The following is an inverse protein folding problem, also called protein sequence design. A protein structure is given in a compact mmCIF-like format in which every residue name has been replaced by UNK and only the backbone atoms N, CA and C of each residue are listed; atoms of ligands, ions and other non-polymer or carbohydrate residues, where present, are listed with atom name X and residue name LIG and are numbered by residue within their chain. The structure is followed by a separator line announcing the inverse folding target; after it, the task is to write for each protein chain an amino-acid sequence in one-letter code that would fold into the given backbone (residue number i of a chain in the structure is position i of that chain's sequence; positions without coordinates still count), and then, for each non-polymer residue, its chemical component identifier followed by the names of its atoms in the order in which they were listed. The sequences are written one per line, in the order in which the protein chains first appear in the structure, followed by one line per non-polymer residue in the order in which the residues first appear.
data_IF_029695277766
#
_entry.id   IF_029695277766
#
_cell.length_a   1.000
_cell.length_b   1.000
_cell.length_c   1.000
_cell.angle_alpha   90.00
_cell.angle_beta   90.00
_cell.angle_gamma   90.00
#
_symmetry.space_group_name_H-M   'P 1'
#
loop_
_entity.id
_entity.type
_entity.pdbx_description
1 polymer ?
#
# COMPACT_ATOMS: atom_id res chain seq x y z
N UNK A 1 -30.85 18.64 -22.12
CA UNK A 1 -30.51 17.57 -21.96
C UNK A 1 -29.04 17.42 -21.92
N UNK A 2 -28.59 17.54 -20.51
CA UNK A 2 -27.37 17.37 -19.69
C UNK A 2 -27.35 16.60 -18.86
N UNK A 3 -26.15 15.26 -19.38
CA UNK A 3 -25.92 14.06 -18.30
C UNK A 3 -25.25 14.87 -17.50
N UNK A 4 -26.19 15.32 -16.22
CA UNK A 4 -25.10 15.49 -14.22
C UNK A 4 -24.64 13.96 -14.35
N UNK A 5 -23.62 13.55 -14.72
CA UNK A 5 -23.40 11.88 -14.17
C UNK A 5 -23.11 12.04 -12.82
N UNK A 6 -24.47 11.31 -11.95
CA UNK A 6 -24.42 10.47 -10.72
C UNK A 6 -23.44 9.76 -10.75
N UNK A 7 -22.46 9.79 -10.44
CA UNK A 7 -21.78 8.39 -10.73
C UNK A 7 -22.58 7.45 -9.69
N UNK A 8 -23.92 6.06 -9.64
CA UNK A 8 -23.88 5.65 -8.95
C UNK A 8 -23.24 4.06 -8.98
N UNK A 9 -22.13 4.57 -7.78
CA UNK A 9 -21.50 3.13 -6.97
C UNK A 9 -22.33 3.05 -6.42
N UNK A 10 -22.58 1.16 -6.87
CA UNK A 10 -23.23 0.34 -6.34
C UNK A 10 -22.60 -0.13 -4.83
N UNK A 11 -23.70 0.77 -4.16
CA UNK A 11 -23.02 0.75 -2.48
C UNK A 11 -23.90 -0.49 -2.13
N UNK A 12 -23.02 -1.78 -1.79
CA UNK A 12 -23.56 -3.70 -1.17
C UNK A 12 -23.51 -2.81 -0.12
N UNK A 13 -24.49 -2.67 0.76
CA UNK A 13 -24.87 -2.69 2.31
C UNK A 13 -24.93 -3.83 2.60
N UNK A 14 -23.14 -3.83 3.32
CA UNK A 14 -22.84 -4.84 4.40
C UNK A 14 -23.74 -5.27 5.38
N UNK A 15 -24.65 -6.05 5.53
CA UNK A 15 -25.48 -6.24 6.46
C UNK A 15 -25.12 -6.61 7.53
N UNK A 16 -24.39 -7.55 7.99
CA UNK A 16 -23.53 -8.55 8.62
C UNK A 16 -21.97 -8.04 8.30
N UNK A 17 -21.62 -7.03 9.38
CA UNK A 17 -20.17 -6.85 9.73
C UNK A 17 -19.64 -7.45 9.97
N UNK A 18 -18.14 -8.48 10.03
CA UNK A 18 -17.34 -9.45 11.19
C UNK A 18 -15.88 -8.76 10.72
N UNK A 19 -14.90 -9.63 11.62
CA UNK A 19 -13.78 -9.13 11.86
C UNK A 19 -13.76 -7.59 12.25
N UNK A 20 -12.11 -7.04 12.31
CA UNK A 20 -11.77 -5.81 12.23
C UNK A 20 -12.44 -5.08 11.84
N UNK A 21 -13.13 -4.91 10.65
CA UNK A 21 -14.20 -4.27 10.37
C UNK A 21 -15.14 -3.46 11.58
N UNK A 22 -15.39 -4.33 12.65
CA UNK A 22 -16.10 -3.89 13.82
C UNK A 22 -15.81 -3.37 14.79
N UNK A 23 -14.40 -3.56 14.78
CA UNK A 23 -13.22 -2.54 14.97
C UNK A 23 -12.92 -1.18 15.02
N UNK A 24 -13.53 -0.88 13.50
CA UNK A 24 -13.51 0.50 13.28
C UNK A 24 -12.35 0.84 11.78
N UNK A 25 -12.19 -0.61 11.58
CA UNK A 25 -11.42 -0.44 10.21
C UNK A 25 -11.69 0.00 9.07
N UNK A 26 -13.11 0.40 9.28
CA UNK A 26 -13.47 1.17 7.30
C UNK A 26 -15.44 1.37 8.09
N UNK A 27 -14.70 2.43 8.93
CA UNK A 27 -16.17 3.13 9.93
C UNK A 27 -16.93 3.54 8.69
N UNK A 28 -16.84 3.92 7.72
CA UNK A 28 -17.36 4.60 6.75
C UNK A 28 -17.89 3.80 5.51
N UNK A 29 -17.50 2.22 5.76
CA UNK A 29 -17.29 1.32 4.51
C UNK A 29 -15.93 1.28 3.38
N UNK A 30 -16.53 -0.03 3.08
CA UNK A 30 -14.93 -0.28 2.34
C UNK A 30 -14.78 0.15 0.47
N UNK A 31 -13.97 0.74 -0.07
CA UNK A 31 -13.69 0.92 -1.63
C UNK A 31 -13.35 -0.46 -2.21
N UNK A 32 -14.34 -0.88 -2.99
CA UNK A 32 -13.92 -2.44 -4.06
C UNK A 32 -13.16 -1.54 -5.37
N UNK A 33 -11.50 -1.87 -5.61
CA UNK A 33 -11.01 -2.20 -5.94
C UNK A 33 -10.37 -3.20 -7.20
N UNK A 34 -11.05 -4.19 -6.75
CA UNK A 34 -10.90 -5.78 -7.45
C UNK A 34 -11.45 -5.80 -8.98
N UNK A 35 -11.03 -6.59 -9.86
CA UNK A 35 -11.36 -6.47 -10.92
C UNK A 35 -12.81 -6.83 -11.55
N UNK A 36 -13.49 -7.15 -10.60
CA UNK A 36 -15.11 -7.04 -10.58
C UNK A 36 -15.94 -5.96 -11.32
N UNK A 37 -16.89 -6.16 -11.83
CA UNK A 37 -17.87 -5.61 -12.64
C UNK A 37 -18.29 -4.43 -12.00
N UNK A 38 -18.63 -4.36 -10.37
CA UNK A 38 -19.45 -3.53 -9.46
C UNK A 38 -17.92 -2.73 -8.92
N UNK A 39 -16.73 -3.12 -9.26
CA UNK A 39 -15.86 -2.32 -8.61
C UNK A 39 -15.54 -1.07 -9.09
N UNK A 40 -15.00 0.09 -8.39
CA UNK A 40 -15.05 1.52 -8.82
C UNK A 40 -14.23 1.38 -10.15
N UNK A 41 -13.39 1.39 -10.36
CA UNK A 41 -13.14 1.68 -11.70
C UNK A 41 -13.89 1.03 -12.55
N UNK A 42 -14.35 -0.27 -12.40
CA UNK A 42 -15.31 -0.71 -13.71
C UNK A 42 -16.34 0.18 -13.48
N UNK A 43 -17.30 0.36 -12.64
CA UNK A 43 -18.13 1.36 -12.98
C UNK A 43 -17.66 2.97 -13.67
N UNK A 44 -16.66 3.24 -13.36
CA UNK A 44 -15.79 4.80 -13.96
C UNK A 44 -15.71 4.55 -15.19
N UNK A 45 -15.34 3.27 -15.73
CA UNK A 45 -14.91 2.83 -17.02
C UNK A 45 -16.02 2.50 -17.91
N UNK A 46 -16.80 1.59 -17.70
CA UNK A 46 -18.25 1.52 -18.06
C UNK A 46 -19.01 3.00 -18.75
N UNK A 47 -19.17 4.06 -17.53
CA UNK A 47 -19.62 5.06 -17.94
C UNK A 47 -18.73 5.53 -18.68
N UNK A 48 -17.74 5.06 -19.40
CA UNK A 48 -17.29 6.20 -20.16
C UNK A 48 -16.35 7.41 -19.93
N UNK A 49 -15.79 7.44 -18.58
CA UNK A 49 -15.54 8.59 -17.85
C UNK A 49 -13.66 8.68 -17.44
N UNK A 50 -13.31 7.48 -17.51
CA UNK A 50 -12.15 6.77 -17.34
C UNK A 50 -11.54 5.62 -18.00
N UNK A 51 -10.50 5.68 -18.53
CA UNK A 51 -9.94 4.42 -19.05
C UNK A 51 -9.90 3.20 -17.72
N UNK A 52 -10.44 2.25 -18.27
CA UNK A 52 -10.32 0.66 -16.78
C UNK A 52 -8.83 0.49 -16.39
N UNK A 53 -8.60 1.53 -15.95
CA UNK A 53 -7.10 1.44 -14.80
C UNK A 53 -7.09 2.45 -14.23
N UNK A 54 -6.63 2.19 -12.88
CA UNK A 54 -5.94 2.75 -11.73
C UNK A 54 -4.62 3.32 -11.32
N UNK A 55 -4.26 3.93 -10.57
CA UNK A 55 -2.86 4.10 -9.74
C UNK A 55 -3.03 4.23 -8.07
N UNK A 56 -2.36 3.82 -7.47
CA UNK A 56 -2.04 3.68 -5.67
C UNK A 56 -0.61 4.32 -5.89
N UNK A 57 -0.17 5.84 -4.86
CA UNK A 57 0.82 6.10 -4.06
C UNK A 57 1.01 5.36 -2.92
N UNK A 58 1.83 5.11 -2.30
CA UNK A 58 2.10 5.39 -0.42
C UNK A 58 3.34 6.38 -0.09
N UNK A 59 3.29 6.95 0.29
CA UNK A 59 4.36 8.03 0.74
C UNK A 59 4.71 7.56 1.95
N UNK A 60 5.70 7.75 2.29
CA UNK A 60 6.70 7.39 3.40
C UNK A 60 6.44 7.96 4.99
N UNK A 61 5.16 9.11 4.69
CA UNK A 61 5.12 10.43 5.16
C UNK A 61 3.50 9.71 6.26
N UNK A 62 2.75 8.88 5.58
CA UNK A 62 1.60 8.00 5.56
C UNK A 62 0.87 8.76 4.95
N UNK A 63 0.72 9.80 3.56
CA UNK A 63 0.02 10.62 2.59
C UNK A 63 0.09 9.60 1.22
N UNK A 64 -0.94 9.23 0.85
CA UNK A 64 -1.26 8.58 -0.18
C UNK A 64 -2.28 9.24 -1.21
N UNK A 65 -2.27 8.58 -2.52
CA UNK A 65 -3.27 9.31 -3.46
C UNK A 65 -3.94 8.28 -4.65
N UNK A 66 -4.58 7.96 -4.81
CA UNK A 66 -4.93 7.11 -5.61
C UNK A 66 -5.68 8.32 -7.23
N UNK A 67 -5.76 7.12 -8.28
CA UNK A 67 -5.93 8.27 -9.22
C UNK A 67 -6.89 7.07 -10.41
N UNK A 68 -7.92 7.26 -10.75
CA UNK A 68 -8.79 6.36 -11.57
C UNK A 68 -8.30 6.72 -13.12
N UNK A 69 -8.02 6.13 -14.10
CA UNK A 69 -7.70 6.24 -15.81
C UNK A 69 -6.55 6.34 -15.87
N UNK A 70 -5.27 6.15 -14.37
CA UNK A 70 -4.10 6.22 -14.49
C UNK A 70 -3.76 5.14 -15.55
N UNK A 71 -2.76 5.21 -16.72
CA UNK A 71 -2.31 3.95 -17.64
C UNK A 71 -0.54 4.12 -17.20
N UNK A 72 -0.38 4.67 -16.21
CA UNK A 72 0.73 4.93 -16.47
C UNK A 72 2.13 5.83 -17.16
N UNK A 73 2.76 5.36 -17.39
CA UNK A 73 4.11 6.02 -18.66
C UNK A 73 4.84 5.08 -19.34
N UNK A 74 5.17 5.51 -20.60
CA UNK A 74 5.51 4.94 -21.49
C UNK A 74 7.30 4.95 -21.32
N UNK A 75 7.20 3.13 -20.88
CA UNK A 75 8.85 2.76 -20.55
C UNK A 75 8.40 2.24 -19.17
N UNK A 76 7.80 2.48 -18.36
CA UNK A 76 8.05 1.89 -17.08
C UNK A 76 7.62 0.57 -16.86
N UNK A 77 8.27 -0.05 -15.91
CA UNK A 77 8.26 -1.54 -15.41
C UNK A 77 7.26 -1.73 -14.93
N UNK A 78 6.95 -3.15 -15.69
CA UNK A 78 5.50 -3.72 -15.51
C UNK A 78 5.60 -5.45 -15.25
N UNK A 79 4.70 -5.95 -14.79
CA UNK A 79 4.64 -7.66 -15.25
C UNK A 79 3.13 -7.40 -15.73
N UNK A 80 2.95 -8.90 -16.66
CA UNK A 80 1.24 -9.20 -16.11
C UNK A 80 0.35 -9.65 -15.48
N UNK A 81 -0.98 -9.63 -15.48
CA UNK A 81 -1.69 -10.08 -14.20
C UNK A 81 -1.27 -12.00 -14.63
N UNK A 82 -2.00 -12.80 -13.82
CA UNK A 82 -2.33 -14.18 -14.07
C UNK A 82 -3.62 -14.28 -13.57
N UNK A 83 -4.86 -13.87 -14.47
CA UNK A 83 -5.83 -14.12 -14.60
C UNK A 83 -6.30 -15.90 -13.82
N UNK A 84 -5.48 -16.70 -14.81
CA UNK A 84 -5.74 -18.19 -14.58
C UNK A 84 -5.73 -18.50 -12.97
N UNK A 85 -5.96 -17.33 -12.06
CA UNK A 85 -5.76 -18.33 -10.25
C UNK A 85 -6.73 -17.53 -9.56
N UNK A 86 -7.46 -16.56 -10.15
CA UNK A 86 -8.25 -15.58 -9.51
C UNK A 86 -8.74 -14.53 -10.32
N UNK A 87 -10.13 -14.01 -10.65
CA UNK A 87 -9.95 -13.23 -11.64
C UNK A 87 -10.71 -11.92 -11.19
N UNK A 88 -10.72 -11.89 -9.44
CA UNK A 88 -10.88 -10.91 -9.05
C UNK A 88 -9.90 -10.15 -8.04
N UNK A 89 -8.88 -10.65 -8.41
CA UNK A 89 -7.37 -10.15 -7.25
C UNK A 89 -6.47 -9.75 -8.33
N UNK A 90 -5.75 -8.96 -8.33
CA UNK A 90 -4.52 -8.83 -8.98
C UNK A 90 -3.34 -9.73 -8.44
N UNK A 91 -3.48 -10.87 -8.96
CA UNK A 91 -2.30 -12.16 -9.11
C UNK A 91 -1.14 -11.72 -9.83
N UNK A 92 -0.17 -11.89 -9.52
CA UNK A 92 1.50 -11.57 -10.48
C UNK A 92 2.47 -12.66 -10.26
N UNK A 93 3.41 -13.13 -10.89
CA UNK A 93 4.26 -14.16 -11.09
C UNK A 93 5.32 -13.22 -11.15
N UNK A 94 6.30 -13.76 -9.63
CA UNK A 94 7.60 -13.53 -8.96
C UNK A 94 8.15 -14.53 -9.59
N UNK A 95 9.39 -14.28 -10.41
CA UNK A 95 10.68 -15.46 -10.95
C UNK A 95 12.24 -15.83 -10.57
N UNK A 96 12.12 -14.36 -9.48
CA UNK A 96 13.76 -14.84 -8.66
C UNK A 96 13.68 -13.58 -7.48
N UNK A 97 13.85 -14.33 -6.59
CA UNK A 97 14.41 -13.30 -5.42
C UNK A 97 15.85 -13.06 -5.08
N UNK A 98 15.87 -11.54 -4.89
CA UNK A 98 17.78 -11.30 -5.09
C UNK A 98 17.67 -10.11 -3.75
N UNK A 99 18.89 -10.99 -2.43
CA UNK A 99 18.42 -10.36 -1.49
C UNK A 99 20.64 -10.29 -1.57
N UNK A 100 20.87 -8.45 -1.08
CA UNK A 100 21.81 -8.25 -1.23
C UNK A 100 23.09 -8.55 -2.31
N UNK A 101 22.41 -8.66 -3.59
CA UNK A 101 23.33 -9.24 -4.65
C UNK A 101 23.25 -10.95 -4.92
N UNK A 102 22.58 -11.48 -4.27
CA UNK A 102 22.18 -13.05 -4.49
C UNK A 102 21.15 -13.14 -4.51
N UNK A 103 21.13 -13.95 -6.15
CA UNK A 103 19.89 -14.35 -6.44
C UNK A 103 19.60 -15.73 -6.33
N UNK A 104 17.80 -15.86 -6.28
CA UNK A 104 17.39 -17.71 -5.93
C UNK A 104 16.24 -17.61 -6.95
N UNK A 105 16.57 -18.39 -8.33
CA UNK A 105 15.36 -18.62 -9.23
C UNK A 105 14.01 -19.29 -8.49
N UNK A 106 13.21 -18.73 -8.45
CA UNK A 106 11.72 -19.43 -7.16
C UNK A 106 10.82 -18.97 -8.17
N UNK A 107 10.09 -19.40 -8.66
CA UNK A 107 8.59 -19.44 -9.13
C UNK A 107 7.52 -19.43 -8.23
N UNK A 108 6.98 -18.17 -7.72
CA UNK A 108 5.83 -18.60 -7.42
C UNK A 108 4.73 -16.89 -7.60
N UNK A 109 3.61 -17.06 -7.92
CA UNK A 109 2.50 -16.37 -7.11
C UNK A 109 2.40 -15.28 -6.15
N UNK A 110 1.81 -14.37 -6.48
CA UNK A 110 1.24 -12.86 -5.37
C UNK A 110 0.31 -12.45 -5.60
N UNK A 111 -0.04 -11.66 -4.78
CA UNK A 111 -1.48 -10.80 -4.58
C UNK A 111 -0.57 -9.34 -4.60
N UNK A 112 -0.95 -8.34 -5.49
CA UNK A 112 -1.12 -7.20 -4.78
C UNK A 112 -2.15 -6.73 -4.02
N UNK A 113 -1.84 -5.98 -2.56
CA UNK A 113 -2.93 -6.12 -2.00
C UNK A 113 -2.55 -4.90 -1.16
N UNK A 114 -3.04 -3.80 -1.36
CA UNK A 114 -3.19 -2.16 -1.26
C UNK A 114 -4.09 -2.57 0.69
N UNK A 115 -5.16 -3.68 0.95
CA UNK A 115 -5.71 -3.84 1.97
C UNK A 115 -4.88 -4.13 3.33
N UNK A 116 -3.31 -4.91 2.74
CA UNK A 116 -2.50 -5.42 4.09
C UNK A 116 -1.57 -4.60 4.15
N UNK A 117 -1.12 -4.71 5.37
CA UNK A 117 -0.03 -2.93 5.81
C UNK A 117 1.33 -4.29 5.43
N UNK A 118 1.34 -5.19 5.55
CA UNK A 118 3.08 -6.09 5.48
C UNK A 118 2.76 -6.85 4.26
N UNK A 119 4.10 -7.47 4.03
CA UNK A 119 4.02 -8.82 2.67
C UNK A 119 3.72 -9.95 3.97
N UNK A 120 3.48 -10.59 2.95
CA UNK A 120 3.44 -12.27 3.40
C UNK A 120 2.99 -13.01 2.84
N UNK A 121 4.47 -14.08 2.78
CA UNK A 121 5.34 -15.11 1.95
C UNK A 121 4.84 -16.48 2.40
N UNK A 122 4.59 -17.49 1.68
CA UNK A 122 4.84 -18.56 2.23
C UNK A 122 6.33 -19.43 1.63
N UNK A 123 6.64 -20.59 2.31
CA UNK A 123 7.53 -21.39 1.93
C UNK A 123 7.41 -21.69 -0.05
N UNK A 124 8.90 -21.46 -0.31
CA UNK A 124 10.00 -21.55 -0.03
C UNK A 124 10.47 -19.99 -0.59
N UNK A 125 9.68 -19.01 -0.72
CA UNK A 125 10.20 -17.95 -0.74
C UNK A 125 10.37 -16.90 0.72
N UNK A 126 9.21 -16.86 1.50
CA UNK A 126 9.60 -16.70 2.59
C UNK A 126 11.45 -17.20 3.74
N UNK A 127 11.55 -18.49 3.61
CA UNK A 127 13.00 -18.45 3.79
C UNK A 127 13.76 -18.12 3.14
N UNK A 128 13.85 -18.29 1.51
CA UNK A 128 14.18 -17.91 0.94
C UNK A 128 14.80 -15.97 1.06
N UNK A 129 13.85 -15.36 1.41
CA UNK A 129 14.33 -14.09 1.24
C UNK A 129 15.20 -13.64 2.63
N UNK A 130 14.16 -14.18 3.86
CA UNK A 130 14.87 -13.81 5.48
C UNK A 130 15.71 -14.80 5.37
N UNK A 131 15.88 -16.24 5.42
CA UNK A 131 17.87 -16.55 5.51
C UNK A 131 18.43 -15.77 4.54
N UNK A 132 18.32 -15.14 3.15
CA UNK A 132 19.34 -14.20 2.74
C UNK A 132 19.27 -12.89 3.30
N UNK A 133 18.48 -12.23 3.75
CA UNK A 133 18.64 -11.13 4.69
C UNK A 133 19.57 -10.82 5.53
N UNK A 134 18.84 -12.37 6.37
CA UNK A 134 20.29 -12.51 8.01
C UNK A 134 21.38 -13.45 7.52
N UNK A 135 21.71 -13.20 6.74
CA UNK A 135 23.19 -13.89 6.41
C UNK A 135 23.60 -12.90 5.97
N UNK A 136 23.46 -11.42 5.41
CA UNK A 136 23.84 -9.96 5.27
C UNK A 136 23.63 -8.96 5.75
N UNK A 137 22.68 -9.39 7.00
CA UNK A 137 22.38 -8.21 7.79
C UNK A 137 23.63 -8.09 8.29
N UNK A 138 23.93 -6.83 9.03
CA UNK A 138 25.33 -6.69 9.48
C UNK A 138 25.15 -6.61 11.39
N UNK A 139 23.85 -6.07 11.80
CA UNK A 139 23.83 -5.54 13.03
C UNK A 139 23.46 -6.88 14.13
N UNK A 140 23.56 -7.23 15.16
CA UNK A 140 23.23 -8.30 15.76
C UNK A 140 21.42 -8.66 15.58
N UNK A 141 21.29 -9.90 15.33
CA UNK A 141 19.74 -10.33 15.41
C UNK A 141 19.37 -10.29 17.03
N UNK A 142 18.58 -9.58 17.11
CA UNK A 142 18.09 -9.57 18.31
C UNK A 142 17.46 -11.03 18.67
N UNK A 143 17.59 -11.21 20.31
CA UNK A 143 16.59 -12.37 20.69
C UNK A 143 15.73 -11.82 21.45
N UNK A 144 15.00 -10.73 21.50
CA UNK A 144 13.76 -10.31 22.50
C UNK A 144 12.58 -11.30 22.04
N UNK A 145 11.70 -12.02 22.57
CA UNK A 145 10.83 -12.42 22.77
C UNK A 145 10.12 -11.49 22.64
N UNK A 146 9.92 -10.27 21.64
CA UNK A 146 8.76 -9.87 21.39
C UNK A 146 7.47 -10.43 20.82
N UNK A 147 6.37 -9.96 20.94
CA UNK A 147 5.21 -10.79 20.17
C UNK A 147 5.03 -9.75 18.86
N UNK A 148 6.10 -9.28 18.42
CA UNK A 148 5.97 -9.09 16.82
C UNK A 148 6.00 -10.08 16.03
N UNK A 149 5.38 -9.42 14.78
CA UNK A 149 4.57 -10.55 13.56
C UNK A 149 6.26 -10.96 12.69
N UNK A 150 7.39 -10.13 13.25
CA UNK A 150 8.59 -10.20 12.41
C UNK A 150 9.46 -11.35 13.29
N UNK A 151 9.90 -12.50 12.43
CA UNK A 151 10.82 -13.02 13.22
C UNK A 151 12.74 -12.65 12.96
N UNK A 152 12.40 -11.74 12.32
CA UNK A 152 14.13 -11.77 11.51
C UNK A 152 14.21 -10.45 11.88
N UNK A 153 14.64 -9.97 13.16
CA UNK A 153 14.60 -8.31 13.72
C UNK A 153 16.22 -8.36 14.36
N UNK A 154 16.76 -7.07 14.31
CA UNK A 154 18.50 -7.02 15.01
C UNK A 154 18.32 -5.54 15.59
N UNK A 155 19.41 -5.50 16.22
CA UNK A 155 19.15 -4.45 17.61
C UNK A 155 19.98 -3.56 16.87
N UNK A 156 19.53 -2.38 17.16
CA UNK A 156 19.94 -0.83 16.56
C UNK A 156 20.69 -0.05 17.87
N UNK A 157 22.21 -0.01 17.63
CA UNK A 157 23.06 1.13 18.56
C UNK A 157 22.68 2.12 19.14
N UNK A 158 22.65 2.36 20.47
CA UNK A 158 22.74 4.04 20.67
C UNK A 158 23.41 4.85 19.70
N UNK A 159 24.53 4.48 19.27
CA UNK A 159 25.14 5.24 18.60
C UNK A 159 25.12 5.17 17.07
N UNK A 160 24.18 4.28 16.38
CA UNK A 160 23.71 4.25 15.11
C UNK A 160 22.97 4.78 14.82
N UNK A 161 23.49 6.31 13.61
CA UNK A 161 22.19 7.20 13.03
C UNK A 161 21.82 6.50 11.94
N UNK A 162 22.03 5.36 11.28
CA UNK A 162 21.63 5.10 10.02
C UNK A 162 21.46 3.47 10.02
N UNK A 163 21.00 2.76 9.43
CA UNK A 163 20.30 1.10 9.33
C UNK A 163 21.02 1.17 8.06
N UNK A 164 21.68 -0.15 8.08
CA UNK A 164 22.19 -0.63 6.81
C UNK A 164 21.46 -1.87 6.67
N UNK A 165 20.91 -2.08 5.72
CA UNK A 165 20.18 -3.45 5.43
C UNK A 165 20.64 -3.83 3.71
N UNK A 166 20.33 -5.27 3.75
CA UNK A 166 20.48 -5.88 2.35
C UNK A 166 19.40 -4.95 1.48
N UNK A 167 19.62 -4.47 0.01
CA UNK A 167 18.97 -4.51 -1.26
C UNK A 167 18.02 -5.99 -1.28
N UNK A 168 16.35 -5.66 -1.55
CA UNK A 168 15.55 -7.03 -2.11
C UNK A 168 15.07 -6.49 -2.86
N UNK A 169 15.34 -7.12 -3.77
CA UNK A 169 15.00 -7.07 -5.37
C UNK A 169 14.07 -8.68 -5.82
N UNK A 170 12.71 -8.11 -6.52
CA UNK A 170 12.00 -9.29 -6.99
C UNK A 170 12.01 -9.09 -8.54
N UNK A 171 12.17 -10.05 -9.16
CA UNK A 171 12.55 -10.03 -10.34
C UNK A 171 10.89 -11.02 -10.90
N UNK A 172 9.97 -9.54 -11.76
CA UNK A 172 8.64 -10.20 -12.06
C UNK A 172 8.50 -11.33 -13.53
N UNK A 173 7.64 -11.62 -13.32
CA UNK A 173 7.19 -12.34 -14.72
C UNK A 173 7.68 -11.06 -15.92
N UNK A 174 8.27 -11.59 -17.55
CA UNK A 174 8.37 -10.22 -18.02
C UNK A 174 10.24 -9.96 -17.81
N UNK A 175 10.23 -9.67 -16.58
CA UNK A 175 12.28 -9.88 -16.71
C UNK A 175 12.74 -8.20 -16.03
N UNK A 176 11.24 -6.87 -15.72
CA UNK A 176 11.78 -6.18 -14.67
C UNK A 176 11.74 -6.38 -13.45
N UNK A 177 12.81 -5.39 -12.57
CA UNK A 177 13.21 -6.23 -11.29
C UNK A 177 12.29 -4.53 -10.63
N UNK A 178 11.26 -5.64 -9.30
CA UNK A 178 10.80 -4.69 -8.24
C UNK A 178 11.81 -4.32 -7.09
N UNK A 179 12.52 -3.15 -6.90
CA UNK A 179 13.49 -3.11 -5.81
C UNK A 179 12.66 -2.62 -4.30
N UNK A 180 12.72 -2.98 -3.58
CA UNK A 180 11.95 -2.92 -2.17
C UNK A 180 12.85 -1.87 -1.43
N UNK A 181 11.88 -0.73 -1.92
CA UNK A 181 12.37 0.69 -1.27
C UNK A 181 13.02 0.48 -0.20
N UNK A 182 12.25 0.05 0.68
CA UNK A 182 12.35 -0.28 2.54
C UNK A 182 11.47 -1.45 2.79
N UNK A 183 12.57 -2.46 3.14
CA UNK A 183 12.43 -3.86 3.40
C UNK A 183 12.29 -3.44 4.57
N UNK A 184 12.45 -2.60 5.54
CA UNK A 184 12.29 -2.98 7.25
C UNK A 184 11.25 -2.23 7.89
N UNK A 185 11.22 -2.74 9.02
CA UNK A 185 10.39 -1.69 10.08
C UNK A 185 10.91 -1.42 11.40
N UNK A 186 10.77 -0.41 11.46
CA UNK A 186 11.28 0.45 12.92
C UNK A 186 10.30 -0.14 14.25
N UNK A 187 10.64 -0.85 15.29
CA UNK A 187 9.82 -1.14 16.14
C UNK A 187 10.86 -0.68 17.71
N UNK A 188 10.03 0.07 18.83
CA UNK A 188 10.31 0.28 19.71
C UNK A 188 10.01 -0.36 20.75
N UNK A 189 10.74 -1.41 21.04
CA UNK A 189 10.93 -1.88 22.36
C UNK A 189 11.90 -1.72 23.85
N UNK A 190 11.00 -2.48 24.91
CA UNK A 190 11.63 -2.48 26.06
C UNK A 190 13.17 -2.16 26.15
N UNK A 191 13.88 -1.22 26.24
CA UNK A 191 15.68 -0.85 26.06
C UNK A 191 15.91 -0.50 24.98
N UNK A 192 15.08 0.07 24.19
CA UNK A 192 15.80 0.59 22.45
C UNK A 192 14.82 0.45 21.68
N UNK A 193 15.25 0.01 20.33
CA UNK A 193 15.08 0.01 18.99
C UNK A 193 15.46 -1.26 18.59
N UNK A 194 15.01 -1.91 17.39
CA UNK A 194 14.87 -2.88 16.41
C UNK A 194 14.72 -2.49 15.55
N UNK A 195 15.09 -2.83 14.29
CA UNK A 195 14.88 -3.39 13.03
C UNK A 195 14.42 -4.28 12.60
N UNK A 196 13.11 -4.92 12.09
CA UNK A 196 12.99 -5.92 11.38
C UNK A 196 12.93 -5.69 10.25
N UNK A 197 13.09 -7.44 9.62
CA UNK A 197 12.34 -7.53 8.02
C UNK A 197 10.93 -7.55 8.16
N UNK A 198 10.65 -6.68 7.04
CA UNK A 198 9.00 -6.57 7.27
C UNK A 198 7.42 -7.50 6.36
N UNK A 199 8.43 -8.44 6.20
CA UNK A 199 7.66 -9.70 5.85
C UNK A 199 7.50 -11.09 6.94
N UNK A 200 6.15 -11.00 6.66
CA UNK A 200 5.66 -12.30 7.70
C UNK A 200 5.82 -13.45 6.97
N UNK A 201 5.39 -14.93 7.62
CA UNK A 201 5.36 -16.29 7.31
C UNK A 201 4.17 -16.38 6.86
N UNK A 202 3.74 -16.63 5.88
CA UNK A 202 2.24 -17.09 5.56
C UNK A 202 2.14 -18.75 4.97
N UNK A 203 0.61 -19.16 6.01
CA UNK A 203 0.73 -20.65 5.71
C UNK A 203 0.19 -20.91 4.51
N UNK A 204 -0.39 -20.19 3.89
CA UNK A 204 -1.24 -20.20 2.56
C UNK A 204 -0.98 -19.46 1.31
N UNK A 205 -0.95 -18.08 1.49
CA UNK A 205 -0.62 -16.91 0.22
C UNK A 205 0.17 -16.26 0.27
N UNK A 206 0.74 -15.95 -1.35
CA UNK A 206 1.70 -14.86 -1.09
C UNK A 206 1.14 -13.67 -1.49
N UNK A 207 1.14 -12.45 -0.37
CA UNK A 207 0.42 -11.17 -0.62
C UNK A 207 1.72 -9.89 -0.67
N UNK A 208 1.97 -9.34 -1.62
CA UNK A 208 3.02 -7.90 -1.60
C UNK A 208 1.92 -6.88 -1.00
N UNK A 209 2.23 -6.70 0.28
CA UNK A 209 1.51 -5.65 0.94
C UNK A 209 1.98 -4.25 1.26
N UNK A 210 1.17 -3.22 1.55
CA UNK A 210 1.85 -1.84 0.87
C UNK A 210 2.93 -1.14 1.48
N UNK A 211 3.47 -2.61 2.38
CA UNK A 211 4.92 -1.61 2.97
C UNK A 211 6.06 -2.19 1.88
N UNK A 212 5.67 -3.08 0.63
CA UNK A 212 6.88 -2.84 -0.31
C UNK A 212 5.97 -2.07 -1.31
N UNK A 213 4.91 -1.57 -1.38
CA UNK A 213 4.71 -0.57 -2.51
C UNK A 213 5.15 0.83 -2.15
N UNK A 214 5.25 0.98 -1.12
CA UNK A 214 5.76 2.48 -0.76
C UNK A 214 7.16 2.79 -1.56
N UNK A 215 6.80 4.31 -1.69
CA UNK A 215 7.73 4.74 -2.77
C UNK A 215 7.65 4.50 -4.17
N UNK A 216 6.24 4.11 -4.54
CA UNK A 216 6.29 3.78 -5.70
C UNK A 216 4.43 4.49 -6.21
N UNK A 217 4.70 4.76 -7.80
CA UNK A 217 3.09 4.89 -7.83
C UNK A 217 2.85 3.29 -9.11
N UNK A 218 2.21 2.39 -8.20
CA UNK A 218 1.82 1.52 -8.75
C UNK A 218 0.66 1.74 -9.26
N UNK A 219 0.39 1.00 -10.95
CA UNK A 219 -0.49 1.09 -12.09
C UNK A 219 -1.36 -0.14 -12.00
N UNK A 220 -2.68 -0.56 -11.82
CA UNK A 220 -3.45 -1.23 -12.10
C UNK A 220 -4.33 -1.09 -13.97
N UNK A 221 -3.26 -1.64 -14.65
CA UNK A 221 -4.17 -1.31 -16.30
C UNK A 221 -4.87 -2.83 -16.21
N UNK A 222 -6.03 -2.44 -16.24
CA UNK A 222 -7.19 -4.14 -16.41
C UNK A 222 -7.19 -4.01 -18.09
N UNK A 223 -6.91 -2.61 -18.49
CA UNK A 223 -7.15 -2.85 -20.44
C UNK A 223 -5.92 -3.86 -20.76
N UNK A 224 -5.11 -3.67 -20.28
CA UNK A 224 -3.97 -4.32 -20.68
C UNK A 224 -3.33 -6.08 -19.97
N UNK A 225 -4.04 -5.95 -18.81
CA UNK A 225 -3.83 -6.88 -17.80
C UNK A 225 -2.39 -6.93 -17.30
N UNK A 226 -1.58 -5.76 -17.11
CA UNK A 226 -0.59 -5.72 -16.45
C UNK A 226 -0.47 -4.72 -14.97
N UNK A 227 0.32 -5.04 -14.46
CA UNK A 227 0.72 -4.15 -13.15
C UNK A 227 1.87 -3.16 -13.16
N UNK A 228 2.08 -2.16 -13.35
CA UNK A 228 2.88 -1.32 -13.61
C UNK A 228 3.50 -0.46 -12.41
N UNK A 229 4.56 -0.04 -12.52
CA UNK A 229 5.24 0.75 -11.38
C UNK A 229 6.70 1.73 -11.45
N UNK A 230 6.18 2.70 -11.30
CA UNK A 230 7.40 3.44 -10.96
C UNK A 230 7.55 4.12 -10.10
N UNK A 231 8.80 4.79 -9.46
CA UNK A 231 9.09 5.63 -8.10
C UNK A 231 8.71 6.82 -8.15
N UNK A 232 7.84 6.87 -7.04
CA UNK A 232 7.20 8.26 -6.81
C UNK A 232 7.34 8.73 -5.04
N UNK A 233 7.41 9.54 -4.49
CA UNK A 233 7.44 10.47 -3.70
C UNK A 233 5.77 10.62 -3.73
N UNK A 234 4.74 10.69 -4.52
CA UNK A 234 3.06 10.42 -4.42
C UNK A 234 2.46 11.98 -4.69
N UNK A 235 3.97 12.77 -4.50
CA UNK A 235 3.47 14.82 -4.69
C UNK A 235 3.59 15.24 -6.02
N UNK A 236 4.25 14.17 -6.83
CA UNK A 236 4.70 14.42 -8.05
C UNK A 236 3.46 14.42 -9.19
N UNK A 237 2.83 15.25 -9.21
CA UNK A 237 1.67 16.29 -10.41
C UNK A 237 2.23 15.90 -11.79
N UNK A 238 2.66 14.40 -12.12
CA UNK A 238 2.52 14.37 -13.81
C UNK A 238 1.52 15.15 -13.99
N UNK A 239 1.58 15.60 -15.09
CA UNK A 239 0.46 16.41 -15.57
C UNK A 239 -0.25 15.02 -16.84
N UNK A 240 -1.41 14.53 -15.98
CA UNK A 240 -1.98 13.66 -16.81
C UNK A 240 -3.06 14.69 -17.27
N UNK A 241 -3.17 14.58 -18.56
CA UNK A 241 -3.52 15.50 -19.21
C UNK A 241 -4.99 15.49 -18.61
N UNK A 242 -5.62 16.16 -17.93
CA UNK A 242 -6.98 16.59 -17.29
C UNK A 242 -7.53 16.65 -18.58
N UNK A 243 -7.95 16.57 -19.15
CA UNK A 243 -9.04 16.60 -20.41
C UNK A 243 -9.49 18.08 -20.12
N UNK A 244 -9.21 19.29 -21.39
CA UNK A 244 -9.74 20.61 -21.13
C UNK A 244 -11.05 20.59 -20.92
N UNK A 245 -11.93 20.81 -19.70
CA UNK A 245 -13.21 20.82 -19.55
C UNK A 245 -13.24 22.51 -20.07
N UNK A 246 -14.42 22.71 -21.55
CA UNK A 246 -14.33 23.48 -21.81
C UNK A 246 -15.17 24.63 -21.12
N UNK A 247 -14.79 26.08 -20.70
CA UNK A 247 -15.42 26.84 -19.73
C UNK A 247 -16.54 27.08 -19.87
N UNK A 248 -17.02 27.31 -21.32
CA UNK A 248 -17.57 28.17 -22.13
C UNK A 248 -19.14 27.97 -21.58
N UNK A 249 -19.68 27.19 -20.59
CA UNK A 249 -21.32 26.90 -20.48
C UNK A 249 -21.33 26.38 -19.05
N UNK A 250 -20.91 26.82 -18.06
CA UNK A 250 -21.69 26.48 -16.76
C UNK A 250 -22.67 27.23 -16.36
N UNK A 251 -24.05 27.12 -16.18
CA UNK A 251 -24.86 27.63 -15.14
C UNK A 251 -24.35 27.97 -13.82
N UNK A 252 -24.42 29.28 -12.87
CA UNK A 252 -23.68 29.25 -11.53
C UNK A 252 -24.69 28.17 -10.51
N UNK A 253 -23.74 27.57 -9.69
CA UNK A 253 -24.32 26.68 -8.62
C UNK A 253 -23.83 27.33 -7.74
N UNK A 254 -25.22 26.97 -6.44
CA UNK A 254 -24.62 27.59 -5.08
C UNK A 254 -23.55 26.75 -4.72
N UNK A 255 -22.93 26.78 -3.31
CA UNK A 255 -21.75 26.69 -3.12
C UNK A 255 -22.26 24.94 -2.65
N UNK A 256 -22.02 24.22 -2.50
CA UNK A 256 -21.55 22.66 -2.03
C UNK A 256 -20.87 22.64 -0.63
N UNK A 257 -21.87 22.48 0.46
CA UNK A 257 -21.15 22.34 1.72
C UNK A 257 -19.57 21.09 1.86
N UNK A 258 -18.89 21.48 1.96
CA UNK A 258 -18.18 20.51 2.30
C UNK A 258 -18.01 19.52 3.65
N UNK A 259 -18.26 18.45 3.22
CA UNK A 259 -18.31 17.67 4.07
C UNK A 259 -17.02 17.21 5.08
N UNK A 260 -16.95 17.45 5.91
CA UNK A 260 -15.49 17.21 6.46
C UNK A 260 -15.38 15.59 7.63
N UNK A 261 -14.49 14.50 6.80
CA UNK A 261 -14.99 12.93 7.65
C UNK A 261 -14.53 13.20 8.83
N UNK A 262 -15.82 12.87 9.83
CA UNK A 262 -15.46 13.01 11.27
C UNK A 262 -14.79 11.50 11.34
N UNK A 263 -13.83 11.81 12.33
CA UNK A 263 -12.77 10.88 12.77
C UNK A 263 -13.65 10.49 14.22
N UNK A 264 -13.78 9.25 14.40
CA UNK A 264 -14.69 8.82 15.91
C UNK A 264 -14.10 9.37 16.42
N UNK A 265 -14.02 10.25 17.25
CA UNK A 265 -13.13 10.57 19.06
C UNK A 265 -14.03 10.19 19.90
N UNK A 266 -13.31 9.22 20.69
CA UNK A 266 -13.63 8.85 22.02
C UNK A 266 -14.17 9.88 23.12
N UNK A 267 -15.54 9.09 23.35
CA UNK A 267 -15.60 10.09 24.75
C UNK A 267 -15.07 11.08 25.87
N UNK A 268 -14.98 12.12 25.71
CA UNK A 268 -14.11 12.76 26.92
C UNK A 268 -14.24 14.04 26.59
N UNK A 269 -15.52 14.63 27.90
CA UNK A 269 -15.87 15.82 28.54
C UNK A 269 -15.02 17.24 28.50
N UNK A 270 -15.23 17.99 27.85
CA UNK A 270 -14.70 19.40 28.78
C UNK A 270 -13.59 20.31 27.83
N UNK A 271 -14.34 21.25 27.50
CA UNK A 271 -13.85 22.36 27.63
C UNK A 271 -12.43 23.41 26.56
N UNK A 272 -12.18 24.75 25.86
CA UNK A 272 -11.86 25.85 25.61
C UNK A 272 -10.40 25.08 24.50
N UNK A 273 -11.35 25.42 23.42
CA UNK A 273 -10.44 25.54 21.95
C UNK A 273 -9.78 27.20 22.20
N UNK A 274 -7.94 26.79 22.19
CA UNK A 274 -7.06 28.26 22.02
C UNK A 274 -6.47 27.76 20.85
N UNK A 275 -6.30 29.22 20.15
CA UNK A 275 -5.60 28.90 18.92
C UNK A 275 -4.54 28.69 18.72
N UNK A 276 -3.59 27.59 17.99
CA UNK A 276 -2.36 27.66 17.84
C UNK A 276 -1.42 28.16 16.50
N UNK A 277 -0.38 29.29 16.45
CA UNK A 277 0.18 29.68 15.19
C UNK A 277 0.94 28.65 14.38
N UNK A 278 0.43 29.52 13.24
CA UNK A 278 1.13 29.43 12.25
C UNK A 278 3.29 28.53 12.21
N UNK A 279 3.81 27.88 12.03
CA UNK A 279 5.09 27.74 11.76
C UNK A 279 5.82 27.98 10.67
N UNK A 280 6.73 29.14 10.55
CA UNK A 280 7.38 29.21 9.36
C UNK A 280 8.53 28.39 8.86
N UNK A 281 8.44 28.24 7.81
CA UNK A 281 9.70 27.65 7.01
C UNK A 281 11.38 27.64 7.46
N UNK A 282 11.90 26.50 7.84
CA UNK A 282 13.47 26.25 7.94
C UNK A 282 13.92 25.00 7.96
N UNK A 283 14.64 24.86 7.06
CA UNK A 283 14.80 23.18 7.04
C UNK A 283 15.83 22.32 8.05
N UNK A 284 16.15 21.04 7.79
CA UNK A 284 16.82 20.03 8.25
C UNK A 284 16.49 18.59 8.56
N UNK A 285 17.02 17.86 7.56
CA UNK A 285 16.37 16.27 7.58
C UNK A 285 15.72 15.75 9.15
N UNK A 286 14.72 15.33 8.92
CA UNK A 286 14.04 14.88 10.39
C UNK A 286 13.31 13.31 10.23
N UNK A 287 14.09 12.36 10.61
CA UNK A 287 13.63 11.20 10.92
C UNK A 287 12.32 10.82 10.97
N UNK A 288 11.14 11.12 10.23
CA UNK A 288 9.45 10.60 10.13
C UNK A 288 9.76 8.97 9.56
N UNK A 289 9.93 8.17 10.81
CA UNK A 289 9.41 6.79 10.63
C UNK A 289 8.23 6.52 11.10
N UNK A 290 7.27 6.08 10.98
CA UNK A 290 6.25 5.52 11.61
C UNK A 290 6.01 5.17 13.02
N UNK A 291 5.24 6.69 14.01
CA UNK A 291 5.18 6.04 14.75
C UNK A 291 3.27 5.73 15.17
N UNK A 292 2.97 5.25 14.25
CA UNK A 292 1.60 4.64 14.71
C UNK A 292 1.58 2.99 13.43
N UNK A 293 2.15 2.46 13.81
CA UNK A 293 2.13 0.89 13.53
C UNK A 293 2.29 -0.20 14.94
N UNK A 294 2.09 0.46 15.84
CA UNK A 294 2.04 -0.49 16.98
C UNK A 294 0.29 -0.96 17.54
N UNK A 295 -1.13 -0.58 16.93
CA UNK A 295 -1.72 -0.36 17.24
C UNK A 295 -2.98 -1.80 16.08
N UNK A 296 -2.63 -2.87 15.52
CA UNK A 296 -3.11 -3.39 15.01
C UNK A 296 -2.17 -4.40 14.34
N UNK A 297 -1.24 -5.22 15.63
CA UNK A 297 -0.79 -6.26 15.82
C UNK A 297 -2.15 -6.99 16.73
N UNK A 298 -2.64 -7.50 16.57
CA UNK A 298 -3.78 -8.68 16.94
C UNK A 298 -4.39 -8.54 16.15
N UNK A 299 -4.75 -9.96 15.16
CA UNK A 299 -5.96 -10.95 15.36
C UNK A 299 -6.07 -11.36 14.24
N UNK A 300 -6.52 -13.01 13.89
CA UNK A 300 -5.89 -14.58 12.93
C UNK A 300 -6.84 -14.08 11.90
N UNK A 301 -6.36 -14.46 10.41
CA UNK A 301 -6.48 -14.51 9.48
C UNK A 301 -8.21 -15.34 9.69
N UNK A 302 -8.99 -14.71 9.41
CA UNK A 302 -10.68 -15.14 8.64
C UNK A 302 -11.38 -14.06 7.92
N UNK A 303 -11.59 -14.02 6.66
CA UNK A 303 -12.98 -13.01 6.32
C UNK A 303 -12.77 -13.26 4.93
N UNK A 304 -13.01 -14.22 4.15
CA UNK A 304 -12.93 -14.73 2.68
C UNK A 304 -15.00 -14.42 2.80
N UNK A 305 -15.72 -14.57 1.78
CA UNK A 305 -16.30 -14.05 1.11
C UNK A 305 -17.56 -12.71 1.66
N UNK A 306 -17.19 -11.35 0.94
CA UNK A 306 -18.36 -11.41 -0.60
C UNK A 306 -17.49 -10.11 -1.17
#
# INVERSE_FOLDING_TARGET
NTCDTMCFFGCSCGKVQTGSFLEGAAPNGLFGLGMGSISVPSILAKEGLVADSFSMCFGNDGTGRISFGDEGSSGQEETPFNPSKSQLLYNISITQISVGGTSADLNFDAIFDSGTSFTYLNDPAYTSISESFNLRAKDKRSSSDSDLPFEYCYDISEQQTTVEYPIVNLTMKGGDNFFVTDPIVIVSIQGGYVYCLGVVKSGDINIIGQNFMTGYRIIFDREKMVLGWTKSNCYDTEESNTLPINPANSPVVPPTVSVEPEATAGNGNGSHISEAPSPLANGSPTWNSFILALLMVFLPILASIL
#
